data_IF_800401512088
#
_entry.id   IF_800401512088
#
_cell.length_a   1.000
_cell.length_b   1.000
_cell.length_c   1.000
_cell.angle_alpha   90.00
_cell.angle_beta   90.00
_cell.angle_gamma   90.00
#
_symmetry.space_group_name_H-M   'P 1'
#
loop_
_entity.id
_entity.type
_entity.pdbx_description
1 polymer ?
#
# COMPACT_ATOMS: atom_id res chain seq x y z
N UNK A 1 10.97 -62.28 16.67
CA UNK A 1 11.54 -61.33 15.14
C UNK A 1 10.07 -60.62 15.15
N UNK A 2 9.91 -59.77 16.29
CA UNK A 2 9.89 -58.33 16.00
C UNK A 2 9.17 -57.28 14.97
N UNK A 3 7.84 -57.44 15.09
CA UNK A 3 7.15 -56.38 14.67
C UNK A 3 7.29 -54.73 14.38
N UNK A 4 7.94 -54.59 12.92
CA UNK A 4 7.52 -53.37 12.91
C UNK A 4 6.63 -52.15 13.13
N UNK A 5 7.25 -51.35 14.45
CA UNK A 5 6.50 -50.79 15.01
C UNK A 5 6.85 -48.99 13.76
N UNK A 6 5.11 -49.13 13.25
CA UNK A 6 5.17 -47.77 12.28
C UNK A 6 4.84 -46.96 13.59
N UNK A 7 5.57 -45.88 13.85
CA UNK A 7 5.56 -44.70 15.17
C UNK A 7 4.57 -43.81 14.33
N UNK A 8 2.99 -43.80 15.03
CA UNK A 8 2.26 -42.93 14.34
C UNK A 8 2.22 -41.23 14.95
N UNK A 9 3.19 -40.61 14.87
CA UNK A 9 3.21 -38.98 15.20
C UNK A 9 3.77 -38.00 14.17
N UNK A 10 3.69 -38.24 13.12
CA UNK A 10 4.13 -37.02 11.73
C UNK A 10 3.09 -36.92 11.48
N UNK A 11 1.25 -36.55 12.25
CA UNK A 11 1.08 -35.59 11.55
C UNK A 11 0.29 -34.76 12.48
N UNK A 12 1.38 -34.07 13.31
CA UNK A 12 0.99 -33.15 14.19
C UNK A 12 1.30 -31.67 14.23
N UNK A 13 0.88 -30.93 13.31
CA UNK A 13 0.62 -29.66 13.78
C UNK A 13 1.76 -28.79 13.50
N UNK A 14 1.81 -28.09 12.27
CA UNK A 14 2.75 -26.91 11.56
C UNK A 14 2.21 -25.89 12.05
N UNK A 15 1.58 -25.45 13.00
CA UNK A 15 1.45 -24.15 13.54
C UNK A 15 2.75 -23.38 14.25
N UNK A 16 3.18 -22.81 13.10
CA UNK A 16 4.36 -21.99 13.60
C UNK A 16 4.01 -20.91 14.71
N UNK A 17 4.15 -21.37 15.90
CA UNK A 17 3.66 -20.50 16.70
C UNK A 17 4.56 -18.64 16.37
N UNK A 18 4.27 -17.81 16.26
CA UNK A 18 4.83 -16.39 16.52
C UNK A 18 5.62 -16.52 17.96
N UNK A 19 6.98 -16.39 18.16
CA UNK A 19 7.45 -16.47 19.13
C UNK A 19 7.80 -14.64 19.18
N UNK A 20 7.36 -13.88 20.03
CA UNK A 20 7.41 -12.48 19.72
C UNK A 20 8.94 -12.22 20.81
N UNK A 21 9.46 -12.82 20.96
CA UNK A 21 11.55 -12.78 21.43
C UNK A 21 12.09 -13.25 20.27
N UNK A 22 12.01 -14.45 19.52
CA UNK A 22 12.65 -14.63 18.11
C UNK A 22 13.06 -14.03 17.29
N UNK A 23 14.17 -13.21 17.29
CA UNK A 23 14.86 -12.42 16.25
C UNK A 23 14.92 -12.48 14.80
N UNK A 24 14.72 -14.23 14.63
CA UNK A 24 13.88 -14.72 13.95
C UNK A 24 12.52 -14.37 12.58
N UNK A 25 11.45 -14.22 13.54
CA UNK A 25 10.16 -13.90 13.50
C UNK A 25 10.61 -12.01 13.43
N UNK A 26 11.19 -11.67 14.11
CA UNK A 26 11.37 -10.41 14.14
C UNK A 26 11.36 -9.60 12.47
N UNK A 27 12.13 -10.32 11.38
CA UNK A 27 12.40 -10.16 10.17
C UNK A 27 11.36 -10.68 9.17
N UNK A 28 10.36 -11.96 9.88
CA UNK A 28 8.68 -12.04 9.20
C UNK A 28 8.11 -10.78 8.60
N UNK A 29 8.16 -9.91 9.54
CA UNK A 29 6.63 -9.08 9.25
C UNK A 29 6.97 -7.49 8.88
N UNK A 30 8.84 -7.65 8.76
CA UNK A 30 8.89 -6.16 8.17
C UNK A 30 9.28 -6.69 6.65
N UNK A 31 8.97 -6.68 5.75
CA UNK A 31 9.04 -6.58 4.48
C UNK A 31 9.35 -5.22 3.76
N UNK A 32 10.13 -4.63 3.94
CA UNK A 32 10.83 -3.77 3.40
C UNK A 32 10.34 -3.05 2.52
N UNK A 33 9.94 -1.80 2.17
CA UNK A 33 9.05 -1.48 1.18
C UNK A 33 9.64 -1.41 -0.14
N UNK A 34 9.30 -1.78 -1.19
CA UNK A 34 10.32 -1.46 -2.89
C UNK A 34 9.70 -0.07 -3.39
N UNK A 35 10.63 0.47 -4.38
CA UNK A 35 10.81 1.92 -4.59
C UNK A 35 10.22 1.21 -5.95
N UNK A 36 9.62 1.97 -6.86
CA UNK A 36 9.27 1.60 -8.50
C UNK A 36 9.60 3.02 -8.82
N UNK A 37 10.43 3.25 -9.93
CA UNK A 37 10.79 4.81 -10.16
C UNK A 37 9.85 5.00 -11.39
N UNK A 38 9.82 6.32 -11.55
CA UNK A 38 8.98 7.30 -12.40
C UNK A 38 9.41 7.98 -12.95
N UNK A 39 8.51 7.67 -14.71
CA UNK A 39 9.68 8.62 -15.35
C UNK A 39 11.03 7.86 -15.92
N UNK A 40 11.50 8.95 -17.05
CA UNK A 40 12.57 8.03 -17.95
C UNK A 40 14.06 8.60 -16.62
N UNK A 41 14.06 9.54 -16.38
CA UNK A 41 14.94 10.40 -15.02
C UNK A 41 15.03 9.56 -14.04
N UNK A 42 14.18 9.00 -13.20
CA UNK A 42 14.28 8.40 -12.11
C UNK A 42 14.39 9.33 -11.04
N UNK A 43 13.94 10.21 -11.22
CA UNK A 43 13.89 11.63 -9.99
C UNK A 43 13.10 11.21 -9.19
N UNK A 44 11.83 10.55 -9.27
CA UNK A 44 10.89 10.17 -7.86
C UNK A 44 10.53 8.48 -8.04
N UNK A 45 10.39 8.19 -7.42
CA UNK A 45 9.46 6.95 -7.03
C UNK A 45 8.00 6.76 -6.23
N UNK A 46 7.86 5.68 -6.48
CA UNK A 46 6.34 5.27 -5.53
C UNK A 46 6.75 3.87 -4.75
N UNK A 47 6.63 3.82 -3.61
CA UNK A 47 6.27 2.90 -2.38
C UNK A 47 5.59 1.83 -3.15
N UNK A 48 5.70 0.67 -2.99
CA UNK A 48 5.25 -0.66 -3.03
C UNK A 48 5.50 -1.79 -2.55
N UNK A 49 4.67 -2.67 -1.86
CA UNK A 49 5.17 -4.13 -1.58
C UNK A 49 6.24 -4.98 -2.05
N UNK A 50 7.20 -5.66 -2.19
CA UNK A 50 7.82 -6.21 -2.57
C UNK A 50 7.31 -7.30 -3.17
N UNK A 51 6.12 -8.25 -2.80
CA UNK A 51 5.81 -9.44 -4.06
C UNK A 51 4.52 -8.59 -5.22
N UNK A 52 4.42 -7.47 -5.42
CA UNK A 52 3.97 -6.49 -6.22
C UNK A 52 4.98 -6.19 -7.31
N UNK A 53 6.55 -5.96 -7.25
CA UNK A 53 7.32 -5.32 -8.12
C UNK A 53 7.71 -6.43 -8.78
N UNK A 54 7.59 -7.42 -9.23
CA UNK A 54 7.60 -8.15 -10.94
C UNK A 54 6.92 -7.93 -11.60
N UNK A 55 5.59 -7.89 -11.07
CA UNK A 55 4.17 -7.37 -12.14
C UNK A 55 4.46 -5.85 -12.68
N UNK A 56 4.47 -4.94 -11.60
CA UNK A 56 4.35 -3.94 -11.56
C UNK A 56 5.56 -2.89 -12.85
N UNK A 57 6.84 -3.41 -12.15
CA UNK A 57 7.32 -3.26 -13.03
C UNK A 57 7.52 -3.46 -14.76
N UNK A 58 7.24 -4.11 -15.18
CA UNK A 58 6.95 -4.58 -16.24
C UNK A 58 6.49 -3.28 -17.33
N UNK A 59 5.73 -2.34 -16.59
CA UNK A 59 5.69 -1.28 -17.18
C UNK A 59 6.04 0.08 -16.72
N UNK A 60 5.86 0.33 -18.30
CA UNK A 60 6.35 2.27 -17.86
C UNK A 60 5.55 3.22 -16.81
N UNK A 61 6.28 3.53 -15.89
CA UNK A 61 5.66 4.85 -15.28
C UNK A 61 5.41 5.98 -15.25
N UNK A 62 4.47 6.99 -14.84
CA UNK A 62 4.98 8.76 -15.08
C UNK A 62 4.45 8.52 -13.65
N UNK A 63 4.28 9.98 -13.73
CA UNK A 63 3.41 10.71 -12.61
C UNK A 63 2.73 12.01 -12.83
N UNK A 64 1.76 12.59 -12.42
CA UNK A 64 1.13 13.46 -12.51
C UNK A 64 0.72 14.28 -10.83
N UNK A 65 1.21 15.80 -10.54
CA UNK A 65 0.25 16.41 -9.72
C UNK A 65 -0.76 16.94 -9.25
N UNK A 66 -1.27 17.22 -9.02
CA UNK A 66 -2.76 17.95 -8.75
C UNK A 66 -1.96 19.17 -7.92
N UNK A 67 -3.08 20.05 -8.29
CA UNK A 67 -2.65 21.60 -8.02
C UNK A 67 -2.54 21.66 -6.70
N UNK A 68 -2.15 20.93 -5.75
CA UNK A 68 -1.48 21.14 -4.26
C UNK A 68 -0.40 19.91 -4.14
N UNK A 69 0.09 19.81 -4.93
CA UNK A 69 0.97 19.16 -4.96
C UNK A 69 1.41 17.50 -4.68
N UNK A 70 0.36 16.74 -4.24
CA UNK A 70 -0.09 15.59 -4.68
C UNK A 70 0.24 14.72 -6.05
N UNK A 71 1.57 14.13 -5.67
CA UNK A 71 1.93 13.31 -6.93
C UNK A 71 0.89 11.63 -7.18
N UNK A 72 0.63 11.02 -8.32
CA UNK A 72 0.10 9.82 -7.96
C UNK A 72 1.05 9.68 -9.02
N UNK A 73 1.69 8.08 -9.17
CA UNK A 73 1.93 7.01 -10.35
C UNK A 73 0.66 6.73 -11.09
N UNK A 74 1.16 6.89 -12.83
CA UNK A 74 0.51 6.36 -13.77
C UNK A 74 1.23 6.11 -15.03
N UNK A 75 0.28 5.37 -15.69
CA UNK A 75 0.78 5.08 -17.30
C UNK A 75 -0.30 5.22 -18.00
N UNK A 76 -0.16 5.25 -19.05
CA UNK A 76 -0.83 5.33 -20.54
C UNK A 76 -1.14 4.10 -20.91
N UNK A 77 -2.45 3.58 -21.30
CA UNK A 77 -2.77 2.43 -22.01
C UNK A 77 -3.73 3.35 -23.00
N UNK A 78 -3.43 1.87 -24.29
CA UNK A 78 -4.51 1.76 -25.50
C UNK A 78 -5.96 1.15 -25.32
N UNK A 79 -6.76 1.16 -25.11
CA UNK A 79 -8.34 0.04 -24.77
C UNK A 79 -8.65 0.55 -26.22
N UNK A 80 -8.76 -0.55 -27.14
CA UNK A 80 -9.96 -0.61 -27.97
C UNK A 80 -9.90 0.98 -29.20
N UNK A 81 -8.08 1.00 -29.01
CA UNK A 81 -7.79 2.54 -30.09
C UNK A 81 -8.03 3.97 -29.49
N UNK A 82 -8.50 3.76 -28.45
CA UNK A 82 -9.10 4.85 -27.17
C UNK A 82 -7.87 5.02 -26.28
N UNK A 83 -7.15 6.31 -26.27
CA UNK A 83 -6.14 6.21 -24.92
C UNK A 83 -6.42 6.50 -23.82
N UNK A 84 -6.20 5.71 -22.54
CA UNK A 84 -6.65 5.68 -21.15
C UNK A 84 -5.72 6.09 -20.54
N UNK A 85 -5.70 6.71 -19.09
CA UNK A 85 -4.69 6.54 -17.62
C UNK A 85 -4.88 5.38 -16.58
N UNK A 86 -4.16 4.76 -16.71
CA UNK A 86 -4.27 4.07 -15.48
C UNK A 86 -3.51 4.43 -14.39
N UNK A 87 -3.92 4.31 -13.28
CA UNK A 87 -3.39 4.81 -11.30
C UNK A 87 -2.92 4.05 -10.93
N UNK A 88 -1.13 3.49 -10.83
CA UNK A 88 -0.29 2.52 -10.30
C UNK A 88 -1.45 1.99 -8.85
N UNK A 89 -1.92 2.96 -8.22
CA UNK A 89 -2.89 2.17 -6.70
C UNK A 89 -4.12 1.62 -6.94
N UNK A 90 -4.78 2.02 -7.91
CA UNK A 90 -5.93 1.03 -8.82
C UNK A 90 -5.01 -0.32 -9.85
N UNK A 91 -4.28 -0.44 -10.52
CA UNK A 91 -4.07 -1.19 -10.58
C UNK A 91 -3.26 -2.14 -9.94
N UNK A 92 -2.64 -2.02 -9.09
CA UNK A 92 -2.05 -2.59 -7.87
C UNK A 92 -3.43 -3.58 -7.35
N UNK A 93 -4.31 -2.70 -6.67
CA UNK A 93 -5.65 -3.41 -6.14
C UNK A 93 -6.26 -4.40 -7.30
N UNK A 94 -6.61 -3.94 -8.15
CA UNK A 94 -7.57 -4.91 -9.31
C UNK A 94 -7.05 -5.79 -9.69
N UNK A 95 -5.62 -5.06 -10.68
CA UNK A 95 -4.96 -6.04 -11.82
C UNK A 95 -3.77 -7.10 -11.14
N UNK A 96 -3.48 -6.50 -9.63
CA UNK A 96 -2.54 -7.50 -9.22
C UNK A 96 -3.15 -8.42 -8.35
N UNK A 97 -3.95 -7.79 -7.68
CA UNK A 97 -4.02 -8.05 -6.08
C UNK A 97 -5.30 -8.88 -5.99
N UNK A 98 -6.52 -8.73 -7.07
CA UNK A 98 -7.58 -8.94 -7.57
C UNK A 98 -8.64 -8.51 -6.35
N UNK A 99 -8.02 -7.27 -5.43
CA UNK A 99 -9.25 -6.89 -4.47
C UNK A 99 -10.11 -6.35 -4.95
N UNK A 100 -11.37 -6.85 -5.21
CA UNK A 100 -12.86 -6.26 -5.47
C UNK A 100 -13.13 -5.33 -4.38
N UNK A 101 -13.75 -3.98 -4.82
CA UNK A 101 -14.88 -3.33 -3.82
C UNK A 101 -15.60 -4.37 -3.26
N UNK A 102 -15.66 -3.43 -1.74
CA UNK A 102 -16.33 -4.52 -0.59
C UNK A 102 -17.82 -4.42 -1.06
N UNK A 103 -18.41 -3.10 -1.77
CA UNK A 103 -19.29 -2.80 -2.17
C UNK A 103 -19.71 -1.76 -3.68
N UNK A 104 -20.96 -1.89 -3.79
CA UNK A 104 -21.00 -1.37 -4.97
C UNK A 104 -21.00 0.48 -5.09
N UNK A 105 -21.05 1.07 -3.62
CA UNK A 105 -20.20 2.79 -3.68
C UNK A 105 -18.94 2.54 -3.72
N UNK A 106 -18.01 1.64 -3.26
CA UNK A 106 -16.79 1.84 -3.11
C UNK A 106 -16.08 1.50 -4.41
N UNK A 107 -16.30 2.63 -5.17
CA UNK A 107 -15.71 3.07 -6.31
C UNK A 107 -14.05 3.60 -6.67
N UNK A 108 -13.96 3.70 -5.34
CA UNK A 108 -12.44 4.81 -5.50
C UNK A 108 -11.25 4.16 -5.10
N UNK A 109 -10.09 3.70 -5.22
CA UNK A 109 -9.19 3.29 -4.31
C UNK A 109 -8.63 4.92 -3.98
N UNK A 110 -8.43 4.63 -2.62
CA UNK A 110 -7.44 6.14 -1.54
C UNK A 110 -6.65 5.39 -0.62
N UNK A 111 -5.65 6.51 -0.26
CA UNK A 111 -4.44 6.66 0.37
C UNK A 111 -4.76 6.75 1.61
N UNK A 112 -4.79 5.45 2.64
CA UNK A 112 -4.71 6.04 3.90
C UNK A 112 -4.49 7.52 4.54
N UNK A 113 -3.31 7.17 4.32
CA UNK A 113 -2.30 8.22 4.30
C UNK A 113 -1.99 9.56 3.90
N UNK A 114 -2.99 9.43 2.94
CA UNK A 114 -2.82 11.11 2.10
C UNK A 114 -1.73 11.22 1.10
N UNK A 115 -0.52 10.42 1.18
CA UNK A 115 0.95 10.22 0.18
C UNK A 115 -0.24 9.30 -0.86
N UNK A 116 0.16 10.35 -2.48
CA UNK A 116 -0.34 9.14 -3.71
C UNK A 116 0.79 8.48 -4.17
N UNK A 117 2.25 8.22 -3.49
CA UNK A 117 3.43 8.07 -4.26
C UNK A 117 3.18 7.03 -3.18
N UNK A 118 2.52 6.71 -2.06
CA UNK A 118 2.61 5.25 -1.41
C UNK A 118 1.53 4.25 -1.62
N UNK A 119 1.92 2.95 -2.68
CA UNK A 119 0.97 2.65 -3.33
C UNK A 119 1.09 0.82 -2.11
N UNK A 120 1.76 0.97 -1.25
CA UNK A 120 1.80 -0.20 -0.65
C UNK A 120 0.19 -0.58 -0.51
N UNK A 121 -0.22 -2.10 -0.19
CA UNK A 121 -1.40 -2.20 -0.02
C UNK A 121 -1.91 -2.24 1.28
N UNK A 122 -1.10 -1.99 2.74
CA UNK A 122 -2.24 -1.72 3.77
C UNK A 122 -1.99 -0.26 3.56
N UNK A 123 -1.16 0.72 2.54
CA UNK A 123 -1.67 2.11 2.71
C UNK A 123 -3.19 2.76 1.64
N UNK A 124 -3.39 1.23 0.69
CA UNK A 124 -4.35 1.55 0.02
C UNK A 124 -5.99 0.85 1.08
N UNK A 125 -6.64 1.81 0.51
CA UNK A 125 -8.38 0.78 0.81
C UNK A 125 -9.22 1.68 -0.84
N UNK A 126 -10.18 0.71 -0.28
CA UNK A 126 -11.56 0.99 -1.07
C UNK A 126 -12.23 2.04 -0.39
N UNK A 127 -12.51 3.27 -1.31
CA UNK A 127 -13.46 4.24 -0.76
C UNK A 127 -14.57 4.70 -1.48
N UNK A 128 -15.71 5.12 -0.69
CA UNK A 128 -16.85 5.58 -1.39
C UNK A 128 -16.44 7.15 -1.70
N UNK A 129 -17.24 8.05 -2.17
CA UNK A 129 -16.96 9.41 -2.69
C UNK A 129 -17.19 10.26 -1.44
N UNK A 130 -17.71 10.22 -0.54
CA UNK A 130 -17.60 10.57 0.82
C UNK A 130 -16.39 10.43 1.78
N UNK A 131 -15.78 9.00 2.04
CA UNK A 131 -15.06 9.03 2.48
C UNK A 131 -13.40 9.24 1.80
N UNK A 132 -13.42 9.30 0.38
CA UNK A 132 -12.17 10.00 -0.54
C UNK A 132 -12.20 11.64 0.02
N UNK A 133 -13.57 11.78 -0.45
CA UNK A 133 -14.00 13.64 0.29
C UNK A 133 -13.18 13.78 1.56
N UNK A 134 -13.29 12.97 2.42
CA UNK A 134 -13.10 13.17 3.88
C UNK A 134 -11.51 13.12 4.03
N UNK A 135 -10.92 12.14 3.59
CA UNK A 135 -9.37 11.94 2.87
C UNK A 135 -9.05 13.70 2.40
N UNK A 136 -9.51 14.14 1.45
CA UNK A 136 -9.37 15.74 0.94
C UNK A 136 -9.84 16.50 1.99
N UNK A 137 -10.24 16.60 2.94
CA UNK A 137 -10.81 17.57 4.06
C UNK A 137 -9.32 16.86 5.17
N UNK A 138 -8.49 16.39 5.18
CA UNK A 138 -6.91 16.05 6.02
C UNK A 138 -6.33 17.43 5.78
N UNK A 139 -6.87 18.71 5.32
CA UNK A 139 -6.35 19.75 6.01
C UNK A 139 -6.78 20.21 6.71
N UNK A 140 -8.52 20.03 7.14
CA UNK A 140 -8.51 20.23 8.33
C UNK A 140 -8.09 20.27 9.80
N UNK A 141 -6.70 18.93 9.46
CA UNK A 141 -5.96 18.99 10.65
C UNK A 141 -5.01 20.09 10.78
N UNK A 142 -5.65 21.58 10.21
CA UNK A 142 -4.65 22.48 10.43
C UNK A 142 -5.90 23.11 11.55
N UNK A 143 -6.40 22.95 12.10
CA UNK A 143 -7.11 22.59 13.15
C UNK A 143 -5.95 22.57 14.37
N UNK A 144 -4.84 23.22 14.66
CA UNK A 144 -4.16 23.38 15.71
C UNK A 144 -5.43 23.06 17.11
N UNK A 145 -4.96 22.31 18.04
CA UNK A 145 -5.87 22.75 19.24
C UNK A 145 -5.55 24.36 19.69
N UNK A 146 -5.93 25.50 19.59
CA UNK A 146 -6.04 26.84 20.57
C UNK A 146 -5.33 27.02 21.57
N UNK A 147 -4.67 25.40 22.54
CA UNK A 147 -4.32 25.68 23.45
C UNK A 147 -3.21 24.65 24.43
N UNK A 148 -1.94 24.71 23.76
CA UNK A 148 -0.78 23.48 24.44
C UNK A 148 0.23 23.83 23.84
N UNK A 149 0.73 24.61 24.12
CA UNK A 149 1.39 24.75 25.50
C UNK A 149 2.36 26.16 26.15
N UNK A 150 1.61 26.66 27.19
CA UNK A 150 2.44 27.83 27.85
C UNK A 150 2.92 27.61 28.79
N UNK A 151 4.26 27.05 28.88
CA UNK A 151 5.13 26.66 29.77
C UNK A 151 6.66 26.30 28.81
N UNK A 152 7.17 27.18 29.17
CA UNK A 152 8.36 27.54 30.47
C UNK A 152 8.68 29.15 30.68
N UNK A 153 8.05 29.73 31.11
CA UNK A 153 9.45 30.85 31.44
C UNK A 153 10.36 30.40 32.35
N UNK A 154 11.84 30.33 32.15
CA UNK A 154 12.92 30.45 32.73
C UNK A 154 13.85 31.18 32.34
N UNK A 155 14.40 33.03 32.30
CA UNK A 155 15.49 33.36 32.82
C UNK A 155 14.61 34.82 33.15
#
# INVERSE_FOLDING_TARGET
MSLDFFDPLDLADFSESFDPFDPRDWAREAEEPSRIFLGRSGDRFAFVDPKVVPIVSRHVWTYSEDNRGKAYAKRWVTVGGVRSVIYLHRFIMLDVLGVLPPTEDHILVDHRNGEGLDCRKKNLRWATVSENNANRRGYYFKRRPAHAYRTEARA
#
